data_IF_692446567038
#
_entry.id   IF_692446567038
#
_cell.length_a   1.000
_cell.length_b   1.000
_cell.length_c   1.000
_cell.angle_alpha   90.00
_cell.angle_beta   90.00
_cell.angle_gamma   90.00
#
_symmetry.space_group_name_H-M   'P 1'
#
loop_
_entity.id
_entity.type
_entity.pdbx_description
1 polymer ?
#
# COMPACT_ATOMS: atom_id res chain seq x y z
N UNK A 1 0.21 3.06 -5.36
CA UNK A 1 -0.05 3.13 -6.53
C UNK A 1 1.05 3.30 -7.48
N UNK A 2 0.08 2.39 -8.33
CA UNK A 2 1.90 3.06 -10.05
C UNK A 2 0.78 3.68 -11.01
N UNK A 3 0.71 4.47 -11.49
CA UNK A 3 0.59 5.14 -13.31
C UNK A 3 1.31 4.67 -14.08
N UNK A 4 0.35 4.68 -14.96
CA UNK A 4 0.92 3.86 -16.64
C UNK A 4 0.62 4.65 -17.56
N UNK A 5 0.87 5.26 -18.39
CA UNK A 5 0.61 5.59 -19.70
C UNK A 5 0.51 5.47 -20.62
N UNK A 6 0.18 4.67 -21.74
CA UNK A 6 -0.27 3.56 -22.53
C UNK A 6 -0.21 4.77 -23.89
N UNK A 7 1.19 4.26 -25.26
CA UNK A 7 0.66 4.93 -25.84
C UNK A 7 0.09 3.94 -27.45
N UNK A 8 -0.82 4.11 -28.33
CA UNK A 8 -0.95 3.03 -28.98
C UNK A 8 -0.16 3.71 -30.29
N UNK A 9 0.55 2.88 -30.64
CA UNK A 9 1.05 3.17 -32.31
C UNK A 9 0.23 3.46 -33.37
N UNK A 10 -0.72 2.42 -33.36
CA UNK A 10 -1.15 2.16 -34.86
C UNK A 10 -2.50 3.62 -34.77
N UNK A 11 -3.17 3.76 -33.80
CA UNK A 11 -4.11 5.06 -33.40
C UNK A 11 -3.08 6.59 -33.04
N UNK A 12 -1.72 6.15 -32.69
CA UNK A 12 -1.73 7.40 -32.26
C UNK A 12 -2.76 8.02 -30.80
N UNK A 13 -2.52 7.26 -29.67
CA UNK A 13 -3.96 8.09 -28.88
C UNK A 13 -2.99 7.76 -27.63
N UNK A 14 -3.23 8.00 -26.46
CA UNK A 14 -2.34 7.63 -25.30
C UNK A 14 -4.16 7.31 -24.61
N UNK A 15 -3.80 6.28 -23.82
CA UNK A 15 -4.78 6.04 -22.34
C UNK A 15 -3.41 6.08 -21.05
N UNK A 16 -4.08 6.43 -20.17
CA UNK A 16 -4.17 6.56 -18.64
C UNK A 16 -4.17 5.48 -17.34
N UNK A 17 -3.69 4.46 -17.12
CA UNK A 17 -3.74 3.40 -16.11
C UNK A 17 -3.18 3.48 -14.56
N UNK A 18 -4.24 3.91 -13.94
CA UNK A 18 -3.71 3.75 -12.57
C UNK A 18 -4.01 2.88 -11.84
N UNK A 19 -2.75 1.44 -11.06
CA UNK A 19 -3.21 0.39 -10.29
C UNK A 19 -2.92 0.98 -9.04
N UNK A 20 -3.92 0.73 -7.79
CA UNK A 20 -3.81 1.31 -6.51
C UNK A 20 -3.51 -1.02 -6.23
N UNK A 21 -2.42 -0.76 -4.70
CA UNK A 21 -2.34 -1.78 -4.55
C UNK A 21 -3.66 -2.57 -4.05
N UNK A 22 -4.72 -2.03 -4.28
CA UNK A 22 -5.85 -2.62 -3.60
C UNK A 22 -6.84 -3.47 -5.11
N UNK A 23 -6.33 -2.80 -6.11
CA UNK A 23 -7.01 -3.70 -6.98
C UNK A 23 -6.30 -4.79 -7.67
N UNK A 24 -4.94 -4.60 -7.26
CA UNK A 24 -3.17 -5.84 -7.49
C UNK A 24 -3.65 -7.00 -6.75
N UNK A 25 -4.69 -6.84 -5.36
CA UNK A 25 -4.54 -7.87 -4.52
C UNK A 25 -4.99 -8.89 -5.06
N UNK A 26 -5.72 -9.20 -5.72
CA UNK A 26 -6.33 -10.02 -6.38
C UNK A 26 -5.71 -11.01 -7.82
N UNK A 27 -4.57 -10.80 -7.39
CA UNK A 27 -3.86 -11.75 -8.10
C UNK A 27 -2.75 -11.30 -9.40
N UNK A 28 -2.83 -9.31 -9.37
CA UNK A 28 -2.27 -8.60 -9.96
C UNK A 28 -2.89 -7.76 -10.91
N UNK A 29 -2.80 -6.78 -11.25
CA UNK A 29 -3.89 -6.34 -12.83
C UNK A 29 -3.61 -6.60 -13.91
N UNK A 30 -4.57 -7.30 -14.66
CA UNK A 30 -4.19 -7.86 -15.55
C UNK A 30 -3.82 -7.07 -17.52
N UNK A 31 -3.21 -7.17 -17.87
CA UNK A 31 -2.99 -6.89 -19.55
C UNK A 31 -3.48 -7.95 -20.56
N UNK A 32 -4.32 -7.40 -21.35
CA UNK A 32 -4.37 -7.94 -22.65
C UNK A 32 -5.41 -7.51 -23.42
N UNK A 33 -5.56 -8.00 -24.46
CA UNK A 33 -6.37 -7.84 -25.30
C UNK A 33 -8.28 -8.40 -24.99
N UNK A 34 -8.29 -8.85 -24.12
CA UNK A 34 -9.70 -9.18 -23.49
C UNK A 34 -10.27 -8.22 -23.09
N UNK A 35 -11.15 -7.47 -23.00
CA UNK A 35 -12.04 -6.74 -22.07
C UNK A 35 -12.31 -6.55 -21.00
N UNK A 36 -12.11 -8.25 -20.04
CA UNK A 36 -11.89 -8.55 -18.71
C UNK A 36 -10.82 -7.98 -18.10
N UNK A 37 -9.43 -7.43 -18.89
CA UNK A 37 -8.33 -6.98 -18.41
C UNK A 37 -8.48 -6.07 -18.06
N UNK A 38 -7.99 -5.41 -16.58
CA UNK A 38 -8.16 -4.60 -15.82
C UNK A 38 -7.12 -3.52 -17.07
N UNK A 39 -6.07 -3.14 -17.86
CA UNK A 39 -5.96 -2.81 -19.04
C UNK A 39 -6.14 -3.39 -20.46
N UNK A 40 -6.85 -3.14 -20.90
CA UNK A 40 -7.47 -3.04 -22.02
C UNK A 40 -6.70 -2.89 -23.54
N UNK A 41 -5.12 -4.01 -24.26
CA UNK A 41 -4.98 -3.44 -25.22
C UNK A 41 -5.35 -3.88 -26.64
N UNK A 42 -6.29 -3.61 -27.20
CA UNK A 42 -7.08 -3.90 -28.63
C UNK A 42 -5.94 -4.18 -29.67
N UNK A 43 -4.82 -5.69 -29.84
CA UNK A 43 -4.29 -5.36 -30.93
C UNK A 43 -4.40 -7.13 -31.15
N UNK A 44 -4.47 -7.74 -32.48
CA UNK A 44 -3.78 -8.75 -32.84
C UNK A 44 -2.74 -9.83 -32.22
N UNK A 45 -1.50 -8.68 -31.48
CA UNK A 45 -0.71 -9.08 -31.58
C UNK A 45 -0.47 -9.23 -29.98
N UNK A 46 -1.72 -8.96 -29.11
CA UNK A 46 -1.70 -8.80 -28.10
C UNK A 46 -2.44 -10.35 -27.49
N UNK A 47 -1.95 -11.20 -26.64
CA UNK A 47 -2.65 -12.28 -26.04
C UNK A 47 -4.17 -11.73 -25.20
N UNK A 48 -5.18 -12.93 -25.13
CA UNK A 48 -5.63 -12.32 -24.73
C UNK A 48 -5.93 -11.81 -23.03
N UNK A 49 -4.99 -13.14 -22.33
CA UNK A 49 -4.28 -12.26 -21.08
C UNK A 49 -2.69 -12.45 -21.07
N UNK A 50 -2.01 -11.32 -21.77
CA UNK A 50 -0.91 -11.39 -22.18
C UNK A 50 0.26 -11.02 -20.64
N UNK A 51 0.18 -10.08 -19.80
CA UNK A 51 0.60 -10.22 -18.89
C UNK A 51 0.08 -9.68 -17.63
N UNK A 52 1.32 -9.16 -16.64
CA UNK A 52 0.40 -8.77 -15.27
C UNK A 52 1.09 -7.76 -14.84
N UNK A 53 0.81 -7.24 -13.71
CA UNK A 53 1.31 -5.88 -12.75
C UNK A 53 0.83 -6.62 -11.39
N UNK A 54 2.24 -6.78 -10.56
CA UNK A 54 1.78 -7.25 -9.40
C UNK A 54 2.70 -6.38 -8.45
N UNK A 55 1.93 -6.06 -6.93
CA UNK A 55 2.47 -5.50 -6.02
C UNK A 55 2.45 -5.82 -4.55
N UNK A 56 4.22 -6.37 -4.08
CA UNK A 56 4.74 -7.58 -3.56
C UNK A 56 6.03 -6.65 -2.71
N UNK A 57 5.88 -7.11 -1.44
CA UNK A 57 7.08 -5.86 -0.67
C UNK A 57 6.90 -4.74 -0.61
N UNK A 58 5.63 -3.81 -0.90
CA UNK A 58 5.76 -2.27 -1.24
C UNK A 58 6.62 -1.87 -2.82
N UNK A 59 6.81 -2.81 -3.48
CA UNK A 59 7.13 -2.48 -4.95
C UNK A 59 6.35 -3.29 -6.04
N UNK A 60 6.72 -2.54 -6.82
CA UNK A 60 5.51 -2.92 -8.68
C UNK A 60 6.54 -3.78 -9.11
N UNK A 61 5.85 -4.68 -10.12
CA UNK A 61 6.55 -5.94 -11.39
C UNK A 61 5.94 -6.06 -12.01
N UNK A 62 6.36 -5.88 -13.38
CA UNK A 62 5.71 -6.40 -14.60
C UNK A 62 6.07 -7.88 -14.60
N UNK A 63 5.20 -9.01 -15.19
CA UNK A 63 5.53 -10.29 -15.42
C UNK A 63 4.03 -10.67 -16.80
N UNK A 64 5.06 -11.16 -17.73
CA UNK A 64 5.01 -11.57 -18.77
C UNK A 64 3.98 -13.20 -19.03
N UNK A 65 2.53 -13.27 -19.05
CA UNK A 65 2.15 -14.64 -18.75
C UNK A 65 2.15 -15.64 -19.52
N UNK A 66 3.33 -15.78 -20.84
CA UNK A 66 3.52 -16.35 -21.74
C UNK A 66 2.52 -15.93 -22.90
N UNK A 67 2.85 -15.11 -23.71
CA UNK A 67 2.71 -14.15 -24.59
C UNK A 67 2.75 -14.91 -25.97
N UNK A 68 2.10 -14.88 -26.24
CA UNK A 68 2.25 -15.55 -27.87
C UNK A 68 3.54 -14.76 -28.74
N UNK A 69 3.60 -13.09 -28.68
CA UNK A 69 4.15 -12.47 -28.95
C UNK A 69 5.36 -12.17 -28.22
N UNK A 70 5.28 -12.28 -27.08
CA UNK A 70 6.34 -12.00 -26.11
C UNK A 70 6.29 -10.14 -25.61
N UNK A 71 6.65 -9.69 -24.58
CA UNK A 71 6.78 -8.42 -23.92
C UNK A 71 8.25 -7.91 -23.88
N UNK A 72 8.97 -6.45 -23.85
CA UNK A 72 10.01 -6.19 -23.65
C UNK A 72 9.82 -5.17 -22.69
N UNK A 73 10.86 -4.66 -21.91
CA UNK A 73 11.16 -3.97 -20.64
C UNK A 73 12.57 -3.33 -21.28
N UNK A 74 12.57 -1.95 -21.27
CA UNK A 74 13.82 -0.77 -21.64
C UNK A 74 14.39 -1.51 -23.12
N UNK A 75 13.88 -2.24 -23.60
CA UNK A 75 14.27 -2.65 -25.08
C UNK A 75 14.71 -4.12 -24.52
N UNK A 76 14.91 -4.51 -23.67
CA UNK A 76 15.16 -5.81 -23.42
C UNK A 76 14.10 -7.23 -23.55
N UNK A 77 13.82 -8.30 -23.36
CA UNK A 77 12.85 -9.39 -23.72
C UNK A 77 12.73 -10.02 -22.44
N UNK A 78 11.59 -9.64 -21.83
CA UNK A 78 11.31 -9.87 -20.62
C UNK A 78 11.00 -11.41 -20.51
N UNK A 79 11.58 -12.34 -19.77
CA UNK A 79 11.28 -13.51 -19.68
C UNK A 79 10.20 -14.23 -19.22
N UNK A 80 9.31 -15.05 -19.86
CA UNK A 80 7.81 -15.71 -19.21
C UNK A 80 7.88 -15.98 -17.80
N UNK A 81 7.03 -15.23 -17.00
CA UNK A 81 6.74 -15.76 -15.89
C UNK A 81 7.82 -15.05 -14.59
N UNK A 82 8.85 -14.56 -15.09
CA UNK A 82 9.68 -13.71 -14.44
C UNK A 82 8.81 -12.24 -13.87
N UNK A 83 9.26 -11.45 -12.79
CA UNK A 83 9.25 -10.77 -12.34
C UNK A 83 9.72 -9.71 -12.63
N UNK A 84 9.47 -8.57 -13.32
CA UNK A 84 10.82 -7.28 -13.24
C UNK A 84 10.38 -6.00 -13.06
N UNK A 85 11.49 -5.56 -11.67
CA UNK A 85 11.03 -4.73 -10.81
C UNK A 85 10.88 -3.62 -11.58
N UNK A 86 9.63 -2.67 -11.49
CA UNK A 86 9.06 -1.66 -12.43
C UNK A 86 9.53 -0.34 -11.53
N UNK A 87 10.13 0.97 -12.57
CA UNK A 87 10.84 1.93 -11.72
C UNK A 87 10.24 2.95 -12.37
N UNK A 88 9.76 4.26 -11.88
CA UNK A 88 9.56 5.78 -13.22
C UNK A 88 10.45 5.28 -13.90
N UNK A 89 9.53 5.87 -15.58
CA UNK A 89 10.25 6.25 -16.75
C UNK A 89 10.38 4.57 -17.37
N UNK A 90 10.12 3.99 -16.95
CA UNK A 90 10.52 2.43 -17.64
C UNK A 90 9.29 2.30 -18.35
N UNK A 91 9.72 1.72 -19.98
CA UNK A 91 9.26 1.64 -20.87
C UNK A 91 8.77 0.17 -21.37
N UNK A 92 7.45 -0.41 -21.38
CA UNK A 92 7.58 -1.58 -21.82
C UNK A 92 6.64 -1.65 -22.96
N UNK A 93 7.40 -2.46 -23.73
CA UNK A 93 6.40 -2.48 -25.21
C UNK A 93 5.76 -4.33 -25.34
N UNK A 94 4.62 -4.39 -25.61
CA UNK A 94 3.35 -4.89 -25.65
C UNK A 94 2.59 -4.98 -27.16
N UNK A 95 3.35 -5.89 -28.38
CA UNK A 95 2.66 -5.60 -29.93
C UNK A 95 3.20 -3.67 -29.73
N UNK A 96 1.90 -3.58 -30.29
CA UNK A 96 1.91 -1.74 -31.16
C UNK A 96 1.57 -1.24 -29.84
N UNK A 97 1.69 -1.74 -28.49
CA UNK A 97 1.68 -0.58 -27.58
C UNK A 97 2.85 -0.45 -26.43
N UNK A 98 3.27 1.00 -26.36
CA UNK A 98 4.17 1.13 -25.47
C UNK A 98 3.78 1.89 -24.31
N UNK A 99 4.02 1.29 -23.22
CA UNK A 99 3.67 1.62 -21.80
C UNK A 99 4.95 2.27 -21.08
N UNK A 100 4.39 3.32 -20.51
CA UNK A 100 5.45 4.46 -19.89
C UNK A 100 5.08 4.13 -18.31
N UNK A 101 5.54 3.63 -17.51
CA UNK A 101 5.62 4.35 -16.05
C UNK A 101 5.95 5.93 -15.91
N UNK A 102 4.74 6.53 -15.30
CA UNK A 102 4.76 7.97 -14.81
C UNK A 102 5.05 8.39 -13.91
N UNK A 103 4.38 7.55 -12.65
CA UNK A 103 4.65 7.47 -11.20
C UNK A 103 4.67 6.36 -10.90
N UNK A 104 5.40 5.93 -9.39
CA UNK A 104 5.32 4.97 -8.72
C UNK A 104 5.18 5.69 -7.19
N UNK A 105 3.92 5.43 -6.24
CA UNK A 105 3.63 6.55 -4.96
C UNK A 105 3.57 5.01 -4.26
N UNK A 106 5.41 4.75 -3.35
CA UNK A 106 5.38 3.52 -2.32
C UNK A 106 4.00 3.86 -1.39
N UNK A 107 3.68 3.25 -1.10
CA UNK A 107 2.31 3.38 -0.03
C UNK A 107 3.07 3.38 1.48
N UNK A 108 3.82 4.49 1.91
CA UNK A 108 4.65 4.62 3.09
C UNK A 108 3.98 4.47 4.00
N UNK A 109 3.48 3.41 4.61
CA UNK A 109 2.74 3.16 5.78
C UNK A 109 3.75 3.04 6.92
N UNK A 110 5.06 3.15 6.68
CA UNK A 110 6.22 3.24 7.95
C UNK A 110 6.81 4.75 7.95
N UNK A 111 6.54 6.08 7.61
CA UNK A 111 6.47 6.94 7.87
C UNK A 111 5.62 7.24 9.16
N UNK A 112 4.75 6.64 9.29
CA UNK A 112 3.63 6.79 10.78
C UNK A 112 3.78 6.32 12.03
N UNK A 113 4.86 5.80 11.92
CA UNK A 113 5.39 4.63 13.26
C UNK A 113 5.46 5.55 14.34
N UNK A 114 6.73 6.62 14.17
CA UNK A 114 7.10 7.80 14.83
C UNK A 114 6.24 8.49 15.46
N UNK A 115 5.31 9.17 14.73
CA UNK A 115 4.22 9.94 14.71
C UNK A 115 3.59 9.61 15.71
N UNK A 116 2.78 8.33 15.36
CA UNK A 116 1.66 7.69 16.27
C UNK A 116 1.87 7.23 17.44
N UNK A 117 3.58 6.41 17.70
CA UNK A 117 3.97 6.36 19.18
C UNK A 117 4.31 7.42 20.11
N UNK A 118 4.23 8.62 19.41
CA UNK A 118 4.80 10.15 20.12
C UNK A 118 3.09 10.27 20.23
N UNK A 119 2.01 10.40 19.88
CA UNK A 119 0.73 10.62 20.03
C UNK A 119 0.10 9.60 21.15
N UNK A 120 0.48 8.52 20.80
CA UNK A 120 -0.22 7.48 22.19
C UNK A 120 0.40 7.77 23.42
N UNK A 121 1.51 8.16 23.54
CA UNK A 121 2.33 8.36 24.73
C UNK A 121 1.78 9.90 25.47
N UNK A 122 1.47 10.73 24.74
CA UNK A 122 1.25 11.97 24.98
C UNK A 122 -0.33 11.99 25.52
N UNK A 123 -1.06 11.01 24.89
CA UNK A 123 -2.48 10.64 25.64
C UNK A 123 -2.61 10.36 26.87
N UNK A 124 -1.34 9.17 27.35
CA UNK A 124 -1.21 8.76 28.46
C UNK A 124 -0.91 9.40 29.58
N UNK A 125 0.04 10.65 29.01
CA UNK A 125 0.44 11.52 30.42
C UNK A 125 -0.64 12.63 31.02
N UNK A 126 -1.48 12.55 29.71
CA UNK A 126 -2.86 13.21 30.59
C UNK A 126 -3.66 12.76 31.15
N UNK A 127 -4.24 11.41 30.97
CA UNK A 127 -4.63 10.50 31.90
C UNK A 127 -4.32 10.62 33.47
N UNK A 128 -2.80 10.18 33.46
CA UNK A 128 -2.08 9.85 34.84
C UNK A 128 -2.21 10.97 35.76
N UNK A 129 -2.46 12.35 35.19
CA UNK A 129 -2.27 13.68 36.14
C UNK A 129 -3.82 13.97 36.29
N UNK A 130 -5.02 13.59 35.58
CA UNK A 130 -6.27 13.60 36.04
C UNK A 130 -6.46 12.73 37.29
N UNK A 131 -5.84 11.58 37.47
CA UNK A 131 -6.17 10.83 37.81
C UNK A 131 -5.74 11.05 39.57
N UNK A 132 -4.74 11.94 39.71
CA UNK A 132 -3.57 11.87 40.37
C UNK A 132 -4.29 13.34 41.16
N UNK A 133 -4.83 14.29 40.74
CA UNK A 133 -5.79 15.23 40.99
C UNK A 133 -6.96 15.01 42.04
N UNK A 134 -7.69 13.89 41.02
CA UNK A 134 -9.22 13.51 41.16
C UNK A 134 -8.70 12.47 43.07
N UNK A 135 -7.83 12.21 43.28
CA UNK A 135 -6.93 10.77 43.94
C UNK A 135 -6.79 11.73 45.45
N UNK A 136 -5.95 12.98 45.10
CA UNK A 136 -5.74 13.84 45.92
C UNK A 136 -6.53 15.00 46.79
N UNK A 137 -8.25 15.17 45.70
CA UNK A 137 -9.18 15.62 46.14
C UNK A 137 -9.86 14.49 47.29
N UNK A 138 -10.24 13.20 46.95
CA UNK A 138 -10.80 12.66 47.68
C UNK A 138 -10.05 12.01 48.98
N UNK A 139 -8.51 12.56 48.85
CA UNK A 139 -8.05 12.38 50.66
C UNK A 139 -8.29 13.23 51.05
N UNK A 140 -8.56 14.60 50.72
CA UNK A 140 -8.28 15.88 51.47
C UNK A 140 -10.19 16.04 51.86
N UNK A 141 -11.20 15.16 51.33
CA UNK A 141 -12.09 15.01 51.60
C UNK A 141 -12.42 13.83 52.64
N UNK A 142 -11.86 12.55 53.23
CA UNK A 142 -12.19 11.91 53.35
C UNK A 142 -11.99 12.24 54.62
N UNK A 143 -13.09 12.00 56.06
CA UNK A 143 -13.13 12.01 57.10
C UNK A 143 -12.11 11.46 58.03
N UNK A 144 -11.04 11.75 58.87
CA UNK A 144 -10.02 11.13 59.84
C UNK A 144 -10.85 9.88 60.54
N UNK A 145 -12.22 9.60 60.85
CA UNK A 145 -12.52 9.44 61.70
C UNK A 145 -13.05 7.63 61.06
N UNK A 146 -11.90 6.91 61.42
CA UNK A 146 -11.99 5.59 62.03
C UNK A 146 -10.61 5.06 62.24
N UNK A 147 -9.96 5.11 63.31
CA UNK A 147 -8.80 4.68 63.89
C UNK A 147 -9.10 4.98 65.50
N UNK A 148 -10.21 4.62 66.68
CA UNK A 148 -10.24 4.17 67.94
C UNK A 148 -9.29 3.38 68.30
N UNK A 149 -8.10 3.97 68.31
CA UNK A 149 -7.23 2.71 69.20
C UNK A 149 -7.09 2.91 70.57
N UNK A 150 -8.32 2.42 71.11
CA UNK A 150 -8.85 1.76 72.74
C UNK A 150 -9.59 0.78 73.30
N UNK A 151 -8.51 -0.33 72.50
CA UNK A 151 -9.64 -1.59 72.70
C UNK A 151 -8.15 -2.66 73.12
N UNK A 152 -6.95 -1.96 73.17
CA UNK A 152 -6.42 -3.17 73.56
C UNK A 152 -5.68 -2.27 74.81
N UNK A 153 -4.97 -3.12 76.07
CA UNK A 153 -4.73 -2.94 77.21
C UNK A 153 -6.19 -2.28 78.29
N UNK A 154 -6.86 -3.54 78.63
CA UNK A 154 -7.26 -4.16 80.00
C UNK A 154 -6.35 -4.94 80.88
N UNK A 155 -6.18 -4.23 82.29
CA UNK A 155 -4.91 -5.12 83.36
C UNK A 155 -5.95 -6.36 83.65
#
# INVERSE_FOLDING_TARGET
MIAIKVFDQQTSEFQEKIFTPEILAQGGGLLGRNAKCDLMLNSSDVSRVHARIIHQAGQYYFSDLGSTSGSMVNNEDAQTNQNFLLKPNDKIRIGDFVLTVTAIKSSNRASNSIVAFIRTSVQFLAVVGVLTSLAAIAYIYLPLDNLSLNQLFHP
#
